data_IF_842611941227
#
_entry.id   IF_842611941227
#
_cell.length_a   1.000
_cell.length_b   1.000
_cell.length_c   1.000
_cell.angle_alpha   90.00
_cell.angle_beta   90.00
_cell.angle_gamma   90.00
#
_symmetry.space_group_name_H-M   'P 1'
#
loop_
_entity.id
_entity.type
_entity.pdbx_description
1 polymer ?
#
# COMPACT_ATOMS: atom_id res chain seq x y z
N UNK A 1 -16.79 -5.46 -16.63
CA UNK A 1 -15.68 -4.41 -17.14
C UNK A 1 -15.14 -4.68 -18.76
N UNK A 2 -14.96 -4.28 -19.48
CA UNK A 2 -13.84 -4.80 -21.18
C UNK A 2 -12.50 -5.47 -20.13
N UNK A 3 -12.37 -6.58 -20.86
CA UNK A 3 -10.39 -7.09 -20.54
C UNK A 3 -9.32 -6.04 -20.63
N UNK A 4 -10.01 -4.97 -21.77
CA UNK A 4 -8.68 -3.87 -21.36
C UNK A 4 -8.42 -2.87 -20.23
N UNK A 5 -10.18 -2.83 -19.67
CA UNK A 5 -10.21 -1.70 -18.68
C UNK A 5 -9.78 -3.22 -17.49
N UNK A 6 -9.97 -3.77 -17.26
CA UNK A 6 -9.20 -4.49 -16.02
C UNK A 6 -8.13 -5.06 -16.26
N UNK A 7 -7.44 -5.06 -17.46
CA UNK A 7 -5.66 -4.97 -17.45
C UNK A 7 -5.37 -3.68 -17.04
N UNK A 8 -5.79 -2.35 -17.68
CA UNK A 8 -5.47 -1.49 -17.69
C UNK A 8 -5.30 -1.17 -15.99
N UNK A 9 -6.41 -1.67 -15.18
CA UNK A 9 -7.04 -1.17 -13.99
C UNK A 9 -5.89 -1.92 -13.02
N UNK A 10 -5.37 -3.24 -13.02
CA UNK A 10 -4.61 -3.96 -12.78
C UNK A 10 -2.65 -3.21 -12.85
N UNK A 11 -2.83 -2.89 -14.59
CA UNK A 11 -1.02 -2.67 -14.24
C UNK A 11 -1.06 -1.45 -13.91
N UNK A 12 -2.00 0.01 -13.44
CA UNK A 12 -2.18 1.12 -12.83
C UNK A 12 -1.61 1.04 -11.21
N UNK A 13 -2.52 -0.07 -11.01
CA UNK A 13 -2.03 -0.40 -9.36
C UNK A 13 -0.36 -0.98 -9.01
N UNK A 14 -0.29 -2.13 -9.89
CA UNK A 14 0.66 -2.42 -9.85
C UNK A 14 1.91 -1.45 -10.20
N UNK A 15 2.01 -0.55 -11.24
CA UNK A 15 2.71 0.87 -11.36
C UNK A 15 3.25 1.55 -9.88
N UNK A 16 1.85 1.98 -9.60
CA UNK A 16 1.68 2.85 -8.29
C UNK A 16 2.89 1.78 -7.05
N UNK A 17 2.47 0.69 -6.89
CA UNK A 17 3.72 0.00 -6.39
C UNK A 17 4.84 -0.34 -6.50
N UNK A 18 5.34 0.03 -7.50
CA UNK A 18 6.68 -0.50 -8.06
C UNK A 18 7.31 0.99 -8.20
N UNK A 19 6.62 2.60 -8.28
CA UNK A 19 6.99 3.64 -8.20
C UNK A 19 7.63 3.73 -6.83
N UNK A 20 6.11 3.94 -5.79
CA UNK A 20 6.44 4.11 -4.51
C UNK A 20 7.79 3.22 -3.78
N UNK A 21 7.71 1.75 -3.89
CA UNK A 21 9.04 0.67 -3.70
C UNK A 21 10.12 1.40 -4.35
N UNK A 22 10.11 1.69 -5.20
CA UNK A 22 11.51 2.55 -5.55
C UNK A 22 12.14 3.85 -5.16
N UNK A 23 11.02 4.86 -5.11
CA UNK A 23 11.00 6.04 -4.17
C UNK A 23 11.65 6.02 -3.08
N UNK A 24 10.90 5.10 -2.21
CA UNK A 24 11.44 4.85 -0.66
C UNK A 24 12.82 4.03 -0.96
N UNK A 25 13.11 3.00 -1.64
CA UNK A 25 14.17 2.57 -1.84
C UNK A 25 15.47 3.62 -2.33
N UNK A 26 15.27 4.07 -3.05
CA UNK A 26 15.85 5.80 -3.14
C UNK A 26 16.61 6.89 -2.36
N UNK A 27 15.54 7.18 -1.51
CA UNK A 27 15.65 8.05 -0.37
C UNK A 27 16.27 6.97 0.44
N UNK A 28 15.78 6.14 1.12
CA UNK A 28 16.59 5.42 2.13
C UNK A 28 18.29 4.72 1.39
N UNK A 29 18.69 4.71 0.34
CA UNK A 29 19.65 4.04 -0.07
C UNK A 29 20.85 5.16 0.82
N UNK A 30 20.66 6.46 0.95
CA UNK A 30 21.95 6.81 1.83
C UNK A 30 21.83 6.87 3.23
N UNK A 31 20.73 6.84 3.81
CA UNK A 31 20.62 6.14 5.37
C UNK A 31 21.14 5.14 5.07
N UNK A 32 20.66 4.25 4.56
CA UNK A 32 21.03 2.59 4.35
C UNK A 32 22.13 1.97 4.57
N UNK A 33 23.11 2.77 3.78
CA UNK A 33 24.38 2.22 2.93
C UNK A 33 25.30 2.67 4.39
N UNK A 34 24.72 3.80 5.32
CA UNK A 34 25.91 4.41 6.55
C UNK A 34 26.11 3.23 7.30
N UNK A 35 27.07 3.13 8.39
CA UNK A 35 27.36 2.43 9.06
C UNK A 35 26.10 2.86 10.43
N UNK A 36 25.91 1.26 11.62
CA UNK A 36 25.01 1.67 12.62
C UNK A 36 25.37 2.75 13.57
N UNK A 37 26.73 3.27 13.65
CA UNK A 37 27.07 3.79 14.37
C UNK A 37 27.04 5.57 14.33
N UNK A 38 27.40 6.26 12.70
CA UNK A 38 27.31 7.17 12.15
C UNK A 38 25.83 7.25 11.95
N UNK A 39 24.59 6.64 11.63
CA UNK A 39 23.45 6.60 11.39
C UNK A 39 22.60 7.58 11.91
N UNK A 40 22.97 7.52 13.44
CA UNK A 40 22.55 8.94 14.44
C UNK A 40 22.62 9.86 13.47
N UNK A 41 23.73 10.01 13.49
CA UNK A 41 24.29 11.93 13.07
C UNK A 41 24.27 12.21 11.77
N UNK A 42 23.17 11.44 10.72
CA UNK A 42 22.87 11.13 9.11
C UNK A 42 21.41 11.85 9.54
N UNK A 43 21.26 13.41 8.87
CA UNK A 43 20.30 14.24 8.95
C UNK A 43 18.75 13.57 8.79
N UNK A 44 18.79 12.72 8.09
CA UNK A 44 17.34 11.68 7.76
C UNK A 44 17.55 10.74 8.68
N UNK A 45 17.98 10.62 10.07
CA UNK A 45 17.35 9.52 11.28
C UNK A 45 16.46 9.85 11.49
N UNK A 46 16.06 10.96 11.89
CA UNK A 46 14.61 11.88 12.36
C UNK A 46 13.47 11.15 11.12
N UNK A 47 13.65 10.92 9.83
CA UNK A 47 12.40 10.54 9.47
C UNK A 47 12.55 8.68 8.98
N UNK A 48 13.77 8.29 8.84
CA UNK A 48 13.95 6.91 8.25
C UNK A 48 13.89 5.69 10.24
N UNK A 49 14.51 6.65 11.34
CA UNK A 49 14.29 5.47 12.54
C UNK A 49 13.13 4.77 12.74
N UNK A 50 13.27 3.67 13.30
CA UNK A 50 11.65 2.91 13.30
C UNK A 50 10.60 3.74 14.05
N UNK A 51 10.65 4.55 14.65
CA UNK A 51 9.83 5.72 15.31
C UNK A 51 9.79 7.07 14.80
N UNK A 52 10.53 6.95 13.21
CA UNK A 52 10.51 8.60 12.71
C UNK A 52 9.03 8.58 11.92
N UNK A 53 9.14 9.63 11.55
CA UNK A 53 7.99 9.98 10.57
C UNK A 53 7.32 9.78 9.24
N UNK A 54 8.39 9.39 8.67
CA UNK A 54 8.08 7.87 7.76
C UNK A 54 7.72 6.47 7.62
N UNK A 55 8.63 5.91 8.84
CA UNK A 55 7.83 4.26 8.78
C UNK A 55 6.91 4.43 9.78
N UNK A 56 6.24 4.82 11.31
CA UNK A 56 5.50 4.76 11.54
C UNK A 56 4.30 4.90 10.76
N UNK A 57 4.06 6.43 10.12
CA UNK A 57 2.39 6.45 9.51
C UNK A 57 2.39 5.24 8.78
N UNK A 58 3.56 5.08 7.80
CA UNK A 58 3.51 3.97 6.77
C UNK A 58 2.99 2.63 7.08
N UNK A 59 3.02 2.69 8.47
CA UNK A 59 2.60 1.23 9.05
C UNK A 59 1.18 1.51 9.60
N UNK A 60 0.87 2.74 10.09
CA UNK A 60 -0.48 2.55 10.22
C UNK A 60 -1.86 3.31 9.07
N UNK A 61 -0.78 3.60 8.04
CA UNK A 61 -1.94 3.35 6.57
C UNK A 61 -2.22 1.95 6.10
N UNK A 62 -1.12 1.21 6.06
CA UNK A 62 -0.91 -0.28 5.51
C UNK A 62 -2.49 -0.97 6.40
N UNK A 63 -2.29 -0.72 8.22
CA UNK A 63 -3.31 -1.10 8.69
C UNK A 63 -4.65 -0.98 8.73
N UNK A 64 -4.87 0.16 8.24
CA UNK A 64 -6.00 1.18 7.66
C UNK A 64 -6.24 0.52 6.30
N UNK A 65 -5.87 0.50 5.63
CA UNK A 65 -5.85 -0.18 4.11
C UNK A 65 -6.35 -1.40 4.16
N UNK A 66 -5.81 -2.25 4.91
CA UNK A 66 -6.05 -3.65 5.45
C UNK A 66 -7.39 -4.20 5.71
N UNK A 67 -7.73 -3.08 6.55
CA UNK A 67 -9.51 -2.87 7.57
C UNK A 67 -10.11 -2.31 6.46
N UNK A 68 -9.95 -1.24 5.74
CA UNK A 68 -10.54 -1.10 4.42
C UNK A 68 -11.21 -2.20 3.57
N UNK A 69 -10.43 -3.00 3.16
CA UNK A 69 -9.89 -3.74 2.67
C UNK A 69 -10.67 -5.22 2.99
N UNK A 70 -10.65 -5.25 4.00
CA UNK A 70 -11.75 -6.51 4.82
C UNK A 70 -13.00 -5.76 4.84
N UNK A 71 -12.92 -4.92 5.73
CA UNK A 71 -14.68 -4.16 5.85
C UNK A 71 -15.47 -3.78 4.55
N UNK A 72 -14.67 -4.00 3.74
CA UNK A 72 -14.91 -3.57 1.82
C UNK A 72 -15.72 -4.93 1.25
N UNK A 73 -14.98 -6.34 1.60
CA UNK A 73 -15.23 -7.47 1.12
C UNK A 73 -16.36 -7.71 2.59
N UNK A 74 -16.91 -7.39 3.85
CA UNK A 74 -17.80 -7.80 4.69
C UNK A 74 -18.98 -6.67 3.86
N UNK A 75 -18.46 -5.78 4.04
CA UNK A 75 -20.32 -4.76 3.32
C UNK A 75 -20.68 -5.27 2.54
N UNK A 76 -19.59 -5.93 0.83
CA UNK A 76 -20.36 -5.90 0.30
C UNK A 76 -21.09 -7.46 0.34
N UNK A 77 -20.44 -8.41 1.59
CA UNK A 77 -21.33 -9.61 1.97
C UNK A 77 -22.77 -9.35 2.27
N UNK A 78 -22.76 -8.47 3.00
CA UNK A 78 -23.71 -8.40 3.87
C UNK A 78 -24.68 -7.33 3.16
N UNK A 79 -24.73 -6.40 2.56
CA UNK A 79 -25.44 -5.67 2.28
C UNK A 79 -25.90 -5.78 0.78
N UNK A 80 -26.95 -6.02 0.73
CA UNK A 80 -27.72 -7.18 -0.58
C UNK A 80 -27.79 -5.44 -1.75
N UNK A 81 -27.62 -4.28 -1.07
CA UNK A 81 -28.47 -3.45 -1.84
C UNK A 81 -26.84 -2.50 -2.84
N UNK A 82 -25.60 -3.32 -1.76
CA UNK A 82 -24.52 -3.03 -2.66
C UNK A 82 -23.99 -4.04 -4.00
N UNK A 83 -25.20 -5.15 -4.10
CA UNK A 83 -24.97 -6.51 -5.14
C UNK A 83 -25.43 -5.31 -6.84
N UNK A 84 -25.48 -4.12 -6.61
CA UNK A 84 -25.78 -3.20 -8.21
C UNK A 84 -24.08 -2.80 -8.23
N UNK A 85 -23.09 -2.51 -7.63
CA UNK A 85 -22.23 -1.92 -7.96
C UNK A 85 -21.12 -2.22 -8.53
N UNK A 86 -20.74 -4.02 -8.47
CA UNK A 86 -20.13 -4.33 -9.64
C UNK A 86 -20.12 -5.93 -9.20
N UNK A 87 -19.56 -6.83 -10.51
CA UNK A 87 -19.24 -8.42 -10.22
C UNK A 87 -18.01 -8.69 -8.92
N UNK A 88 -18.24 -9.57 -8.18
CA UNK A 88 -18.04 -10.33 -6.92
C UNK A 88 -16.61 -10.44 -7.54
N UNK A 89 -15.63 -10.97 -8.83
CA UNK A 89 -14.71 -11.01 -8.54
C UNK A 89 -13.89 -9.46 -8.60
N UNK A 90 -14.12 -8.44 -9.00
CA UNK A 90 -13.48 -7.37 -9.14
C UNK A 90 -13.57 -6.62 -7.47
N UNK A 91 -14.05 -6.94 -6.81
CA UNK A 91 -14.13 -6.45 -5.03
C UNK A 91 -12.76 -7.50 -4.33
N UNK A 92 -13.12 -8.82 -4.83
CA UNK A 92 -11.68 -10.05 -4.38
C UNK A 92 -10.37 -9.42 -4.59
N UNK A 93 -10.74 -8.91 -6.02
CA UNK A 93 -9.19 -8.66 -6.50
C UNK A 93 -8.69 -7.42 -6.12
N UNK A 94 -9.54 -6.11 -6.02
CA UNK A 94 -9.31 -4.80 -5.18
C UNK A 94 -8.79 -5.52 -3.47
N UNK A 95 -9.70 -6.05 -2.53
CA UNK A 95 -9.20 -6.49 -1.62
C UNK A 95 -7.93 -7.19 -1.29
N UNK A 96 -7.71 -8.52 -2.00
CA UNK A 96 -6.03 -9.23 -2.47
C UNK A 96 -5.70 -7.96 -1.97
N UNK A 97 -5.27 -7.37 -3.37
CA UNK A 97 -4.19 -6.29 -3.77
C UNK A 97 -4.13 -5.46 -2.42
N UNK A 98 -4.88 -5.09 -1.46
CA UNK A 98 -4.97 -3.59 -0.51
C UNK A 98 -4.68 -4.33 0.76
N UNK A 99 -4.65 -5.89 1.17
CA UNK A 99 -4.20 -6.64 2.13
C UNK A 99 -3.11 -7.28 1.15
N UNK A 100 -2.27 -7.22 -0.04
CA UNK A 100 -1.29 -7.41 -0.42
C UNK A 100 0.22 -6.37 0.35
N UNK A 101 -0.23 -5.21 0.13
CA UNK A 101 0.05 -4.38 0.02
C UNK A 101 0.58 -4.04 1.59
#
# INVERSE_FOLDING_TARGET
MSQLVHRIYITTLVCIVAITAIFLAYQGTSYYSTSIEERFYHPAHDYFKPSGLLGHPLGIVGTLLILIGVASYIARKRYSFLARFGRLKYWLEFHIFLCSL
#
